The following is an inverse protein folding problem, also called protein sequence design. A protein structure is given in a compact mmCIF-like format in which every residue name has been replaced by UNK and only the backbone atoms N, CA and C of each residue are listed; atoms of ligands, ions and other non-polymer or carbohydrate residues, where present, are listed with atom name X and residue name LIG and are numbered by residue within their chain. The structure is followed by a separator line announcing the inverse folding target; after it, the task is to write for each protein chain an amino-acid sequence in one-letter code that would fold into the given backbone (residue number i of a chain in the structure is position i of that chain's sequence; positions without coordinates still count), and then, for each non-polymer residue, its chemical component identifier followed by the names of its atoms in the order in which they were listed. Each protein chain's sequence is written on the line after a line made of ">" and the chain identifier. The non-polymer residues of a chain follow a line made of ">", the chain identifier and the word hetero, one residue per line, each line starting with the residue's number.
data_IF_244407661114
#
_entry.id   IF_244407661114
#
_cell.length_a   1.000
_cell.length_b   1.000
_cell.length_c   1.000
_cell.angle_alpha   90.00
_cell.angle_beta   90.00
_cell.angle_gamma   90.00
#
_symmetry.space_group_name_H-M   'P 1'
#
loop_
_entity.id
_entity.type
_entity.pdbx_description
1 polymer ?
#
# COMPACT_ATOMS: atom_id res chain seq x y z
N UNK A 1 -21.39 26.63 -9.65
CA UNK A 1 -20.84 26.40 -8.76
C UNK A 1 -19.35 25.67 -9.94
N UNK A 2 -18.60 25.52 -10.43
CA UNK A 2 -17.46 25.06 -11.02
C UNK A 2 -17.72 23.62 -10.95
N UNK A 3 -18.57 22.87 -11.42
CA UNK A 3 -18.41 21.58 -11.80
C UNK A 3 -16.99 20.58 -11.25
N UNK A 4 -16.53 19.69 -10.62
CA UNK A 4 -15.08 18.97 -10.10
C UNK A 4 -15.29 17.60 -11.13
N UNK A 5 -14.02 17.78 -11.82
CA UNK A 5 -13.35 16.64 -12.71
C UNK A 5 -13.15 16.00 -11.71
N UNK A 6 -14.14 14.37 -12.07
CA UNK A 6 -13.52 13.14 -11.49
C UNK A 6 -13.10 12.32 -12.36
N UNK A 7 -12.10 11.98 -12.30
CA UNK A 7 -10.99 10.66 -13.25
C UNK A 7 -9.82 10.67 -13.01
N UNK A 8 -9.33 9.50 -14.49
CA UNK A 8 -7.35 9.96 -14.11
C UNK A 8 -6.99 10.74 -14.62
N UNK A 9 -6.06 11.00 -14.33
CA UNK A 9 -4.74 12.30 -15.09
C UNK A 9 -3.95 11.28 -15.21
N UNK A 10 -2.53 12.00 -16.42
CA UNK A 10 -1.43 12.01 -16.09
C UNK A 10 -0.52 12.76 -16.29
N UNK A 11 0.31 12.98 -15.63
CA UNK A 11 1.88 13.72 -15.50
C UNK A 11 2.88 13.28 -16.55
N UNK A 12 3.37 14.03 -17.35
CA UNK A 12 4.54 13.89 -18.13
C UNK A 12 5.85 14.53 -17.29
N UNK A 13 6.97 14.10 -16.99
CA UNK A 13 8.14 14.89 -16.87
C UNK A 13 8.75 15.03 -17.95
N UNK A 14 10.32 16.24 -18.27
CA UNK A 14 10.81 16.72 -19.28
C UNK A 14 11.47 15.61 -19.91
N UNK A 15 11.37 13.94 -19.18
CA UNK A 15 12.15 12.54 -19.61
C UNK A 15 11.59 11.82 -19.93
N UNK A 16 10.16 12.17 -20.27
CA UNK A 16 9.12 11.18 -20.53
C UNK A 16 8.82 10.21 -19.76
N UNK A 17 9.25 10.29 -18.41
CA UNK A 17 8.37 9.33 -17.58
C UNK A 17 6.88 10.10 -17.19
N UNK A 18 6.26 9.09 -16.88
CA UNK A 18 4.52 9.09 -16.71
C UNK A 18 4.05 9.08 -15.13
N UNK A 19 3.31 9.44 -14.40
CA UNK A 19 2.82 9.47 -13.48
C UNK A 19 1.60 9.47 -13.57
N UNK A 20 0.38 8.10 -13.46
CA UNK A 20 -0.94 8.04 -13.35
C UNK A 20 -1.43 8.12 -11.73
N UNK A 21 -2.53 9.04 -11.72
CA UNK A 21 -2.78 9.30 -10.67
C UNK A 21 -4.63 8.87 -10.77
N UNK A 22 -5.78 8.86 -9.70
CA UNK A 22 -6.73 9.61 -9.55
C UNK A 22 -7.51 10.47 -8.88
N UNK A 23 -8.78 11.35 -8.74
CA UNK A 23 -8.99 11.91 -8.19
C UNK A 23 -10.62 12.18 -8.23
N UNK A 24 -11.25 12.72 -7.59
CA UNK A 24 -12.37 13.48 -7.19
C UNK A 24 -12.56 14.99 -7.75
N UNK A 25 -11.27 15.18 -7.54
CA UNK A 25 -11.50 16.97 -8.09
C UNK A 25 -9.97 16.67 -8.78
N UNK A 26 -9.92 16.91 -9.74
CA UNK A 26 -8.50 16.96 -10.58
C UNK A 26 -7.77 18.20 -11.20
N UNK A 27 -8.57 19.21 -10.45
CA UNK A 27 -8.07 20.79 -10.65
C UNK A 27 -7.29 21.23 -9.59
N UNK A 28 -7.65 20.45 -8.16
CA UNK A 28 -7.45 20.65 -6.88
C UNK A 28 -6.42 19.94 -7.12
N UNK A 29 -6.40 18.76 -7.50
CA UNK A 29 -4.64 18.15 -7.42
C UNK A 29 -3.93 18.53 -7.94
N UNK A 30 -3.90 19.30 -9.43
CA UNK A 30 -3.25 19.58 -9.60
C UNK A 30 -2.88 21.01 -9.32
N UNK A 31 -3.42 21.83 -8.08
CA UNK A 31 -2.94 23.01 -7.75
C UNK A 31 -1.84 22.51 -6.72
N UNK A 32 -2.30 21.80 -5.94
CA UNK A 32 -1.41 20.51 -5.10
C UNK A 32 -0.04 20.71 -5.40
N UNK A 33 -0.13 19.74 -6.91
CA UNK A 33 1.20 19.70 -7.49
C UNK A 33 2.19 20.83 -7.42
N UNK A 34 1.24 22.20 -8.04
CA UNK A 34 1.94 23.10 -7.86
C UNK A 34 2.80 23.84 -7.04
N UNK A 35 2.08 23.94 -5.74
CA UNK A 35 2.19 23.81 -4.35
C UNK A 35 3.45 22.74 -3.39
N UNK A 36 3.52 21.66 -5.00
CA UNK A 36 4.74 20.38 -3.46
C UNK A 36 3.95 19.73 -2.82
N UNK A 37 2.46 20.06 -2.69
CA UNK A 37 1.91 19.27 -1.81
C UNK A 37 1.35 18.03 -1.91
N UNK A 38 2.49 17.26 -2.40
CA UNK A 38 2.83 15.49 -3.16
C UNK A 38 4.01 14.81 -2.14
N UNK A 39 4.41 14.97 -1.46
CA UNK A 39 5.77 14.61 -0.40
C UNK A 39 5.41 13.05 -0.37
N UNK A 40 4.13 12.58 0.06
CA UNK A 40 4.20 10.98 -0.25
C UNK A 40 4.12 10.67 -1.88
N UNK A 41 3.90 11.04 -2.53
CA UNK A 41 4.19 10.47 -3.91
C UNK A 41 5.90 10.49 -3.96
N UNK A 42 6.60 10.63 -4.10
CA UNK A 42 8.62 10.42 -3.75
C UNK A 42 8.51 10.65 -4.96
N UNK A 43 8.97 9.77 -6.09
CA UNK A 43 8.96 9.86 -7.65
C UNK A 43 8.59 10.82 -8.25
N UNK A 44 7.21 11.15 -7.90
CA UNK A 44 6.95 12.12 -8.88
C UNK A 44 7.43 13.99 -8.26
N UNK A 45 7.30 14.02 -6.51
CA UNK A 45 7.81 14.67 -5.86
C UNK A 45 8.91 15.50 -6.04
N UNK A 46 10.27 14.32 -6.36
CA UNK A 46 11.52 14.44 -6.46
C UNK A 46 12.04 15.33 -8.20
N UNK A 47 10.16 14.29 -9.04
CA UNK A 47 10.69 14.69 -10.31
C UNK A 47 10.67 16.50 -10.29
N UNK A 48 9.14 17.15 -9.32
CA UNK A 48 8.34 18.04 -9.86
C UNK A 48 9.25 19.37 -9.05
N UNK A 49 10.49 19.10 -8.02
CA UNK A 49 11.09 19.94 -7.39
C UNK A 49 12.60 19.99 -8.11
N UNK A 50 12.93 18.70 -9.05
CA UNK A 50 13.94 18.95 -10.09
C UNK A 50 13.81 19.72 -11.00
N UNK A 51 12.32 19.46 -11.80
CA UNK A 51 12.78 19.96 -13.10
C UNK A 51 11.21 21.02 -13.23
N UNK A 52 10.73 21.23 -12.14
CA UNK A 52 9.60 22.19 -11.88
C UNK A 52 8.23 22.01 -12.48
N UNK A 53 7.14 22.81 -11.52
CA UNK A 53 5.88 22.64 -12.02
C UNK A 53 5.51 22.66 -13.83
N UNK A 54 6.24 23.52 -14.27
CA UNK A 54 5.90 24.50 -15.54
C UNK A 54 6.33 23.80 -16.52
N UNK A 55 7.16 22.59 -16.54
CA UNK A 55 7.68 21.85 -17.07
C UNK A 55 7.48 20.48 -17.20
N UNK A 56 6.50 20.29 -16.58
CA UNK A 56 5.60 18.67 -16.81
C UNK A 56 4.27 18.91 -17.19
N UNK A 57 4.18 18.12 -18.15
CA UNK A 57 2.78 17.83 -19.04
C UNK A 57 1.44 17.47 -18.35
N UNK A 58 -0.01 18.02 -17.69
CA UNK A 58 -0.67 17.42 -17.25
C UNK A 58 -1.70 17.18 -18.07
N UNK A 59 -2.11 16.09 -18.02
CA UNK A 59 -3.71 15.48 -19.24
C UNK A 59 -4.67 14.90 -18.34
N UNK A 60 -5.75 15.21 -18.22
CA UNK A 60 -7.07 14.19 -18.28
C UNK A 60 -6.92 13.32 -18.90
N UNK A 61 -7.15 12.14 -18.66
CA UNK A 61 -6.98 10.81 -19.96
C UNK A 61 -8.28 10.42 -19.82
N UNK A 62 -9.10 10.09 -18.54
CA UNK A 62 -10.66 9.71 -18.57
C UNK A 62 -11.06 10.30 -17.53
N UNK A 63 -12.62 10.89 -17.88
CA UNK A 63 -13.76 11.04 -16.70
C UNK A 63 -14.32 10.09 -16.20
N UNK A 64 -14.44 9.69 -14.90
CA UNK A 64 -15.45 8.72 -14.65
C UNK A 64 -15.89 8.95 -13.29
N UNK A 65 -16.69 7.50 -13.19
CA UNK A 65 -17.61 7.82 -11.76
C UNK A 65 -16.52 7.12 -10.77
N UNK A 66 -16.77 8.03 -9.19
CA UNK A 66 -16.55 7.13 -8.00
C UNK A 66 -15.71 6.25 -7.70
N UNK A 67 -16.50 5.09 -8.32
CA UNK A 67 -16.53 3.91 -7.77
C UNK A 67 -15.77 2.66 -9.31
N UNK A 68 -15.55 3.67 -10.35
CA UNK A 68 -14.70 3.17 -11.19
C UNK A 68 -13.14 3.58 -11.25
N UNK A 69 -12.82 4.49 -10.42
CA UNK A 69 -11.70 5.43 -10.41
C UNK A 69 -10.43 4.17 -10.22
N UNK A 70 -10.32 3.36 -9.27
CA UNK A 70 -9.79 2.32 -8.83
C UNK A 70 -9.15 0.91 -10.17
N UNK A 71 -9.93 0.94 -10.56
CA UNK A 71 -10.25 -0.31 -11.74
C UNK A 71 -9.67 0.90 -12.87
N UNK A 72 -9.62 1.43 -13.00
CA UNK A 72 -9.52 2.68 -14.09
C UNK A 72 -7.86 3.00 -14.25
N UNK A 73 -7.34 3.53 -12.58
CA UNK A 73 -5.68 3.65 -12.49
C UNK A 73 -5.36 2.86 -12.81
N UNK A 74 -5.55 1.47 -11.84
CA UNK A 74 -4.61 0.37 -12.50
C UNK A 74 -4.98 -0.03 -13.82
N UNK A 75 -5.97 0.07 -14.69
CA UNK A 75 -6.05 -0.24 -16.21
C UNK A 75 -4.59 0.90 -16.65
N UNK A 76 -4.22 2.11 -16.22
CA UNK A 76 -3.65 3.26 -17.46
C UNK A 76 -2.43 3.27 -16.46
N UNK A 77 -1.73 3.06 -15.38
CA UNK A 77 -0.97 2.28 -14.74
C UNK A 77 -0.53 1.40 -15.53
N UNK A 78 -0.72 0.43 -15.92
CA UNK A 78 -0.80 -0.82 -16.70
C UNK A 78 -0.31 -0.84 -18.37
N UNK A 79 -0.83 0.54 -18.27
CA UNK A 79 -1.10 0.90 -20.04
C UNK A 79 0.12 1.40 -20.37
N UNK A 80 0.30 2.20 -19.69
CA UNK A 80 1.32 3.49 -19.72
C UNK A 80 2.70 3.18 -19.08
N UNK A 81 2.90 1.84 -18.45
CA UNK A 81 3.76 1.28 -17.70
C UNK A 81 4.59 2.12 -16.84
N UNK A 82 3.69 2.96 -16.10
CA UNK A 82 4.25 3.87 -15.41
C UNK A 82 4.74 3.77 -13.85
N UNK A 83 4.05 2.07 -13.48
CA UNK A 83 4.96 1.68 -12.48
C UNK A 83 6.55 0.93 -12.41
N UNK A 84 6.64 0.97 -13.98
CA UNK A 84 7.92 0.28 -13.87
C UNK A 84 9.27 1.70 -13.80
N UNK A 85 9.94 0.94 -12.75
CA UNK A 85 11.14 1.56 -12.77
C UNK A 85 11.88 2.82 -13.37
N UNK A 86 12.35 2.15 -14.69
CA UNK A 86 12.57 2.83 -15.90
C UNK A 86 11.95 3.82 -16.30
N UNK A 87 10.38 3.46 -16.64
CA UNK A 87 9.63 4.27 -17.27
C UNK A 87 9.26 4.90 -16.39
N UNK A 88 8.50 5.14 -15.20
CA UNK A 88 7.19 5.54 -14.49
C UNK A 88 7.69 6.08 -12.93
N UNK A 89 6.99 7.25 -12.67
CA UNK A 89 7.03 7.60 -11.67
C UNK A 89 6.01 6.94 -10.55
N UNK A 90 5.03 6.15 -10.23
CA UNK A 90 4.15 5.22 -10.10
C UNK A 90 5.15 4.58 -8.93
N UNK A 91 4.75 4.30 -7.58
CA UNK A 91 5.75 3.59 -6.72
C UNK A 91 5.09 2.21 -6.61
N UNK A 92 3.14 2.31 -6.76
CA UNK A 92 2.18 1.27 -6.72
C UNK A 92 1.55 0.91 -7.39
N UNK A 93 1.08 0.07 -8.24
CA UNK A 93 0.06 -0.03 -9.65
C UNK A 93 -1.36 -0.12 -9.58
N UNK A 94 -1.70 0.97 -8.71
CA UNK A 94 -2.71 1.69 -7.91
C UNK A 94 -3.84 1.29 -6.99
N UNK A 95 -4.92 1.56 -7.47
CA UNK A 95 -6.30 1.49 -6.47
C UNK A 95 -5.89 2.10 -5.27
N UNK A 96 -6.63 1.30 -4.60
CA UNK A 96 -6.76 2.03 -2.73
C UNK A 96 -5.98 2.42 -1.96
N UNK A 97 -5.37 0.39 -2.17
CA UNK A 97 -4.05 0.06 -1.47
C UNK A 97 -2.88 -0.29 -1.91
N UNK A 98 -2.93 0.01 -3.50
CA UNK A 98 -1.77 0.14 -4.45
C UNK A 98 -0.98 -1.37 -4.21
N UNK A 99 -1.08 -2.27 -5.01
CA UNK A 99 -0.60 -3.31 -5.17
C UNK A 99 1.37 -3.36 -5.36
N UNK A 100 1.81 -3.64 -4.61
CA UNK A 100 3.02 -3.40 -4.25
C UNK A 100 3.37 -4.56 -5.30
N UNK A 101 4.72 -4.43 -6.53
CA UNK A 101 5.57 -4.90 -7.72
C UNK A 101 5.78 -6.21 -6.94
N UNK A 102 5.71 -7.48 -7.67
CA UNK A 102 6.37 -8.45 -7.04
C UNK A 102 8.12 -8.43 -6.88
N UNK A 103 8.61 -8.00 -7.23
CA UNK A 103 10.23 -7.32 -7.36
C UNK A 103 10.28 -6.35 -5.73
N UNK A 104 9.24 -5.41 -5.77
CA UNK A 104 9.07 -5.11 -4.35
C UNK A 104 8.39 -5.91 -2.83
N UNK A 105 7.90 -6.86 -3.01
CA UNK A 105 7.18 -7.71 -2.06
C UNK A 105 8.93 -8.55 -1.97
N UNK A 106 9.37 -9.15 -2.76
CA UNK A 106 10.64 -9.91 -3.19
C UNK A 106 11.29 -9.08 -2.50
N UNK A 107 11.96 -8.16 -2.29
CA UNK A 107 12.93 -7.28 -2.02
C UNK A 107 12.53 -6.93 0.15
N UNK A 108 11.32 -6.75 -0.21
CA UNK A 108 10.85 -6.77 1.45
C UNK A 108 10.50 -7.81 2.21
N UNK A 109 10.36 -9.03 1.54
CA UNK A 109 10.56 -10.43 2.20
C UNK A 109 11.53 -10.84 2.55
N UNK A 110 13.10 -10.14 1.90
CA UNK A 110 14.18 -10.73 1.99
C UNK A 110 14.79 -9.62 3.24
N UNK A 111 14.49 -8.51 2.94
CA UNK A 111 14.98 -7.64 4.34
C UNK A 111 14.97 -7.88 5.21
N UNK A 112 13.12 -8.89 5.40
CA UNK A 112 12.57 -9.50 6.94
C UNK A 112 13.08 -10.72 7.03
N UNK A 113 13.37 -11.37 6.29
CA UNK A 113 13.94 -12.53 6.72
C UNK A 113 15.31 -13.00 7.80
N UNK A 114 14.80 -13.82 8.75
CA UNK A 114 15.92 -13.67 9.33
C UNK A 114 16.35 -12.57 10.23
N UNK A 115 15.31 -11.93 10.31
CA UNK A 115 15.71 -10.11 11.59
C UNK A 115 14.76 -11.16 12.76
N UNK A 116 16.17 -10.94 13.76
CA UNK A 116 15.51 -11.02 14.75
C UNK A 116 15.15 -9.92 15.76
N UNK A 117 14.00 -9.89 15.87
CA UNK A 117 13.12 -8.99 17.25
C UNK A 117 14.03 -9.14 18.60
N UNK A 118 14.03 -7.77 19.01
CA UNK A 118 15.52 -8.03 20.44
C UNK A 118 14.32 -8.47 21.44
N UNK A 119 14.56 -8.35 22.43
CA UNK A 119 14.04 -9.25 24.07
C UNK A 119 13.52 -7.72 24.10
N UNK A 120 13.67 -6.59 24.46
CA UNK A 120 13.17 -5.68 24.51
C UNK A 120 12.09 -5.19 23.90
N UNK A 121 12.51 -5.00 22.37
CA UNK A 121 10.84 -5.06 21.29
C UNK A 121 9.99 -6.23 21.78
N UNK A 122 10.23 -7.54 21.99
CA UNK A 122 9.27 -8.51 22.53
C UNK A 122 8.16 -8.04 23.90
N UNK A 123 8.84 -7.46 24.61
CA UNK A 123 8.28 -7.09 25.46
C UNK A 123 7.98 -6.22 25.20
N UNK A 124 8.09 -4.93 24.64
CA UNK A 124 7.41 -4.14 24.40
C UNK A 124 5.69 -4.53 23.61
N UNK A 125 6.35 -5.09 22.52
CA UNK A 125 4.94 -5.62 22.16
C UNK A 125 4.08 -6.60 22.83
N UNK A 126 4.51 -7.06 24.19
CA UNK A 126 3.60 -8.34 25.02
C UNK A 126 2.99 -6.94 25.84
N UNK A 127 3.80 -5.89 26.62
CA UNK A 127 2.66 -4.92 27.51
C UNK A 127 1.97 -4.16 26.08
N UNK A 128 2.46 -3.84 25.24
CA UNK A 128 0.96 -3.10 24.05
C UNK A 128 -0.09 -4.07 24.02
N UNK A 129 -0.33 -5.15 24.12
CA UNK A 129 -1.08 -6.15 24.21
C UNK A 129 -1.72 -6.78 25.36
N UNK A 130 -1.39 -6.84 26.27
CA UNK A 130 -1.19 -7.53 27.83
C UNK A 130 -2.91 -6.65 28.30
N UNK A 131 -3.70 -7.11 28.19
CA UNK A 131 -5.22 -6.83 28.79
C UNK A 131 -5.76 -6.50 27.73
N UNK A 132 -5.67 -6.47 26.34
CA UNK A 132 -6.28 -6.20 25.24
C UNK A 132 -7.44 -7.22 25.03
N UNK A 133 -8.28 -7.18 24.99
CA UNK A 133 -9.90 -8.18 24.75
C UNK A 133 -10.06 -7.98 23.55
N UNK A 134 -10.33 -9.28 22.75
CA UNK A 134 -10.91 -9.60 21.78
C UNK A 134 -12.29 -8.80 21.62
N UNK A 135 -12.74 -8.19 20.42
CA UNK A 135 -14.64 -8.46 20.71
C UNK A 135 -14.92 -9.56 19.79
N UNK A 136 -16.31 -9.65 20.41
CA UNK A 136 -16.89 -11.14 20.22
C UNK A 136 -17.42 -11.50 19.00
N UNK A 137 -17.20 -10.33 17.74
CA UNK A 137 -17.37 -10.48 16.81
C UNK A 137 -16.06 -10.85 16.32
N UNK A 138 -14.72 -10.20 16.59
CA UNK A 138 -13.70 -10.86 16.24
C UNK A 138 -13.19 -12.41 16.61
N UNK A 139 -13.73 -12.57 17.68
CA UNK A 139 -13.59 -14.40 17.98
C UNK A 139 -14.63 -15.26 17.66
N UNK A 140 -15.36 -14.85 17.27
CA UNK A 140 -16.04 -15.74 16.31
C UNK A 140 -15.98 -16.08 14.66
N UNK A 141 -15.10 -14.54 14.27
CA UNK A 141 -13.95 -14.95 12.72
C UNK A 141 -13.04 -16.12 12.91
N UNK A 142 -12.67 -15.67 14.14
CA UNK A 142 -11.12 -16.53 14.50
C UNK A 142 -12.21 -17.95 14.28
N UNK A 143 -13.00 -18.29 15.42
CA UNK A 143 -13.42 -19.76 15.55
C UNK A 143 -13.67 -20.21 14.39
N UNK A 144 -14.83 -19.60 13.38
CA UNK A 144 -14.96 -19.79 11.82
C UNK A 144 -13.77 -20.20 11.21
N UNK A 145 -12.77 -19.11 10.52
CA UNK A 145 -11.87 -19.69 10.11
C UNK A 145 -10.97 -21.15 10.66
N UNK A 146 -10.75 -21.06 12.15
CA UNK A 146 -10.48 -22.27 12.51
C UNK A 146 -11.00 -23.70 12.36
N UNK A 147 -12.92 -23.49 11.78
CA UNK A 147 -13.12 -24.60 11.87
C UNK A 147 -12.69 -25.74 10.89
N UNK A 148 -12.70 -27.13 11.26
CA UNK A 148 -12.53 -27.56 9.72
C UNK A 148 -11.28 -27.94 10.03
N UNK A 149 -9.98 -27.13 10.16
CA UNK A 149 -8.96 -27.39 10.32
C UNK A 149 -8.26 -28.18 10.61
N UNK A 150 -7.76 -29.30 9.94
CA UNK A 150 -6.70 -30.52 10.68
C UNK A 150 -5.42 -30.23 10.67
N UNK A 151 -5.09 -30.53 12.21
CA UNK A 151 -3.35 -30.10 12.36
C UNK A 151 -2.88 -31.37 11.92
N UNK A 152 -1.62 -31.31 11.87
CA UNK A 152 0.04 -32.26 11.70
C UNK A 152 -0.20 -33.10 12.73
N UNK A 153 0.02 -34.11 13.16
CA UNK A 153 0.57 -34.89 13.99
C UNK A 153 1.63 -34.51 15.49
N UNK A 154 2.48 -33.77 14.42
CA UNK A 154 3.41 -33.12 14.87
C UNK A 154 3.37 -31.79 15.31
N UNK A 155 2.15 -30.83 15.00
CA UNK A 155 1.63 -30.12 15.43
C UNK A 155 1.21 -29.81 16.88
N UNK A 156 -0.01 -30.98 16.85
CA UNK A 156 -0.59 -31.59 17.71
C UNK A 156 0.52 -31.78 19.24
N UNK A 157 1.59 -32.83 18.73
CA UNK A 157 2.56 -32.92 20.02
C UNK A 157 3.62 -32.04 19.89
N UNK A 158 3.68 -31.11 19.27
CA UNK A 158 4.26 -29.73 19.76
C UNK A 158 3.32 -28.65 21.31
N UNK A 159 1.92 -28.52 20.82
CA UNK A 159 0.94 -28.33 21.69
C UNK A 159 0.59 -29.06 22.85
N UNK A 160 0.56 -30.29 22.78
CA UNK A 160 0.89 -30.59 24.33
C UNK A 160 1.93 -30.68 25.12
N UNK A 161 2.96 -30.55 24.52
CA UNK A 161 4.43 -29.93 25.66
C UNK A 161 4.58 -28.65 26.03
N UNK A 162 3.72 -27.85 24.78
CA UNK A 162 3.94 -26.34 25.76
C UNK A 162 2.85 -26.17 27.05
N UNK A 163 1.90 -26.98 26.63
CA UNK A 163 0.60 -26.63 28.24
C UNK A 163 1.40 -27.73 29.09
N UNK A 164 2.16 -28.04 28.94
CA UNK A 164 2.75 -28.93 30.41
C UNK A 164 3.81 -28.30 30.74
N UNK A 165 4.66 -27.11 30.19
CA UNK A 165 5.48 -26.41 31.00
C UNK A 165 5.15 -25.58 31.44
N UNK A 166 5.99 -25.58 33.04
CA UNK A 166 4.87 -24.67 34.03
C UNK A 166 5.32 -23.14 33.73
N UNK A 167 4.43 -22.58 34.01
CA UNK A 167 4.41 -21.26 34.32
C UNK A 167 5.44 -20.77 35.60
N UNK A 168 6.83 -19.99 34.65
CA UNK A 168 7.89 -19.47 35.64
C UNK A 168 6.84 -18.52 36.38
N UNK A 169 6.99 -18.73 37.45
CA UNK A 169 6.97 -17.23 38.75
C UNK A 169 7.27 -16.14 38.74
#
# INVERSE_FOLDING_TARGET
>A
MKNKIIGIYKITNPKGKVYIGQSTNIEKRFRLYKGLHCARQIKLFSSLKKYGYVNHVFEIVEECLIDELNEKEIYYINLFQSFNTRKGLNLQGGGSNGLKSDETKERMSVAKKGRVVSEEEREKLRQANLGKKLSEEHKKKISNSLKGRVFSKETIKKRKLDINKPIAV
#
